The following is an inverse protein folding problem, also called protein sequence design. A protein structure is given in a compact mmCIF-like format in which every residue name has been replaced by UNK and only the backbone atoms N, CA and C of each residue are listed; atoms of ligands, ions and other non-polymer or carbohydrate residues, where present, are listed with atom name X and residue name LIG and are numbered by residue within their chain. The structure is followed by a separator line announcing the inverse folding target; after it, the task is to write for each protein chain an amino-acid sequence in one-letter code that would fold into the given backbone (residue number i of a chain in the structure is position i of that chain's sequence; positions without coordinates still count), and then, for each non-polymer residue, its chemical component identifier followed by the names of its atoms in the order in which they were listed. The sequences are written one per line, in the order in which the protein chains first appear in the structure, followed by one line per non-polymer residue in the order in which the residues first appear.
data_IF_720395933623
#
_entry.id   IF_720395933623
#
_cell.length_a   1.000
_cell.length_b   1.000
_cell.length_c   1.000
_cell.angle_alpha   90.00
_cell.angle_beta   90.00
_cell.angle_gamma   90.00
#
_symmetry.space_group_name_H-M   'P 1'
#
loop_
_entity.id
_entity.type
_entity.pdbx_description
1 polymer ?
#
# COMPACT_ATOMS: atom_id res chain seq x y z
N UNK A 1 -1.10 12.44 9.58
CA UNK A 1 -0.25 11.96 8.68
C UNK A 1 -0.14 13.11 7.79
N UNK A 2 1.13 14.01 7.50
CA UNK A 2 0.92 15.03 6.77
C UNK A 2 1.68 14.88 5.13
N UNK A 3 1.04 15.69 4.67
CA UNK A 3 1.55 15.88 3.44
C UNK A 3 2.68 16.09 2.84
N UNK A 4 3.32 15.49 2.18
CA UNK A 4 4.66 15.61 2.32
C UNK A 4 5.24 16.84 0.86
N UNK A 5 3.95 16.88 0.25
CA UNK A 5 4.56 18.16 -0.48
C UNK A 5 4.33 19.71 0.37
N UNK A 6 3.55 19.96 1.04
CA UNK A 6 3.15 21.23 1.60
C UNK A 6 2.42 21.11 3.17
N UNK A 7 3.02 20.02 3.71
CA UNK A 7 3.20 19.71 5.18
C UNK A 7 1.46 19.74 5.78
N UNK A 8 0.56 19.88 4.94
CA UNK A 8 -1.20 19.66 4.96
C UNK A 8 -1.60 18.67 5.92
N UNK A 9 -2.43 18.24 6.55
CA UNK A 9 -3.07 17.28 7.13
C UNK A 9 -3.64 16.53 6.08
N UNK A 10 -3.53 15.31 5.82
CA UNK A 10 -3.70 14.18 4.46
C UNK A 10 -5.46 14.05 5.44
N UNK A 11 -6.27 13.86 4.45
CA UNK A 11 -7.79 12.90 4.85
C UNK A 11 -7.79 12.11 4.18
N UNK A 12 -8.23 11.26 4.95
CA UNK A 12 -8.20 9.54 4.50
C UNK A 12 -9.62 9.30 3.54
N UNK A 13 -9.87 9.04 2.33
CA UNK A 13 -10.21 8.88 0.88
C UNK A 13 -11.45 7.27 0.87
N UNK A 14 -10.31 6.08 1.03
CA UNK A 14 -10.51 4.81 0.61
C UNK A 14 -9.62 4.03 1.10
N UNK A 15 -9.84 2.28 1.44
CA UNK A 15 -9.17 1.39 1.36
C UNK A 15 -9.30 1.15 -0.30
N UNK A 16 -7.56 0.46 -0.32
CA UNK A 16 -7.75 0.12 -1.96
C UNK A 16 -6.96 -0.91 -1.90
N UNK A 17 -7.30 -1.92 -2.54
CA UNK A 17 -7.33 -3.80 -2.34
C UNK A 17 -6.57 -3.86 -4.13
N UNK A 18 -5.42 -4.03 -4.03
CA UNK A 18 -4.92 -4.81 -5.48
C UNK A 18 -5.24 -6.11 -5.62
N UNK A 19 -6.19 -6.51 -6.61
CA UNK A 19 -6.71 -7.35 -7.08
C UNK A 19 -5.42 -7.87 -7.69
N UNK A 20 -4.91 -9.38 -7.47
CA UNK A 20 -4.26 -9.70 -8.73
C UNK A 20 -4.36 -10.20 -9.69
N UNK A 21 -4.46 -9.63 -11.05
CA UNK A 21 -4.81 -10.16 -12.14
C UNK A 21 -4.03 -11.74 -12.59
N UNK A 22 -5.20 -12.54 -12.33
CA UNK A 22 -4.78 -14.11 -12.89
C UNK A 22 -4.18 -14.35 -14.06
N UNK A 23 -3.68 -13.83 -14.81
CA UNK A 23 -3.59 -13.62 -16.45
C UNK A 23 -1.59 -13.15 -16.43
N UNK A 24 -0.98 -14.18 -17.11
CA UNK A 24 0.07 -14.33 -17.32
C UNK A 24 1.61 -14.02 -16.78
N UNK A 25 1.63 -14.51 -15.21
CA UNK A 25 2.80 -14.67 -14.89
C UNK A 25 3.61 -15.38 -14.52
N UNK A 26 4.06 -16.16 -15.93
CA UNK A 26 5.09 -16.76 -15.98
C UNK A 26 6.36 -17.07 -15.16
N UNK A 27 7.71 -18.12 -14.73
CA UNK A 27 8.66 -18.19 -13.90
C UNK A 27 8.79 -17.27 -12.81
N UNK A 28 8.28 -16.31 -12.45
CA UNK A 28 8.16 -15.52 -11.63
C UNK A 28 7.03 -15.16 -10.32
N UNK A 29 6.18 -16.40 -10.61
CA UNK A 29 5.09 -16.12 -9.78
C UNK A 29 5.06 -16.44 -8.27
N UNK A 30 6.44 -17.20 -7.95
CA UNK A 30 6.48 -17.87 -6.58
C UNK A 30 6.91 -16.08 -5.73
N UNK A 31 7.49 -15.28 -5.81
CA UNK A 31 7.80 -14.03 -5.58
C UNK A 31 6.26 -13.17 -5.16
N UNK A 32 5.65 -13.69 -6.23
CA UNK A 32 4.40 -12.77 -6.34
C UNK A 32 2.77 -13.53 -5.61
N UNK A 33 3.07 -14.50 -5.12
CA UNK A 33 1.94 -15.57 -4.44
C UNK A 33 2.21 -14.68 -3.17
N UNK A 34 2.75 -14.26 -2.64
CA UNK A 34 3.09 -13.58 -1.12
C UNK A 34 2.34 -11.93 -1.62
N UNK A 35 2.10 -11.48 -2.44
CA UNK A 35 1.09 -10.38 -3.19
C UNK A 35 -0.09 -10.33 -3.13
N UNK A 36 -0.61 -11.27 -3.21
CA UNK A 36 -2.06 -11.26 -3.38
C UNK A 36 -3.21 -10.62 -2.25
N UNK A 37 -2.23 -9.83 -1.53
CA UNK A 37 -3.48 -8.93 -0.90
C UNK A 37 -2.76 -8.11 0.04
N UNK A 38 -2.12 -7.14 -0.88
CA UNK A 38 -1.75 -5.45 -1.21
C UNK A 38 -2.93 -4.83 -0.64
N UNK A 39 -3.06 -4.77 0.70
CA UNK A 39 -3.99 -3.54 1.32
C UNK A 39 -3.65 -1.80 1.03
N UNK A 40 -3.73 -1.17 0.83
CA UNK A 40 -3.21 0.11 1.06
C UNK A 40 -4.33 1.59 1.32
N UNK A 41 -4.10 1.88 2.64
CA UNK A 41 -5.46 3.03 2.58
C UNK A 41 -4.51 4.41 1.81
N UNK A 42 -5.54 5.09 1.16
CA UNK A 42 -5.47 6.30 0.26
C UNK A 42 -6.28 7.29 1.12
N UNK A 43 -5.14 7.97 1.06
CA UNK A 43 -4.97 9.33 1.48
C UNK A 43 -4.94 10.43 0.55
N UNK A 44 -6.07 11.91 0.49
CA UNK A 44 -5.49 12.76 -0.09
C UNK A 44 -5.21 14.19 0.95
N UNK A 45 -4.58 14.67 -0.37
CA UNK A 45 -4.44 16.02 1.30
C UNK A 45 -5.29 17.30 0.24
N UNK A 46 -5.77 17.66 1.15
CA UNK A 46 -7.02 18.98 0.38
C UNK A 46 -6.61 19.87 0.03
N UNK A 47 -5.43 20.72 0.26
CA UNK A 47 -4.66 21.85 -0.41
C UNK A 47 -4.26 21.56 -1.63
N UNK A 48 -2.89 20.52 -1.81
CA UNK A 48 -2.10 20.70 -3.34
C UNK A 48 -2.90 18.90 -3.92
N UNK A 49 -3.80 18.34 -3.68
CA UNK A 49 -4.45 16.93 -4.32
C UNK A 49 -3.45 16.04 -3.92
N UNK A 50 -2.44 16.40 -3.98
CA UNK A 50 -1.64 15.10 -4.06
C UNK A 50 -2.44 13.73 -2.83
N UNK A 51 -2.41 12.73 -3.83
CA UNK A 51 -2.84 11.37 -2.92
C UNK A 51 -1.64 10.33 -2.61
N UNK A 52 -1.52 9.52 -1.43
CA UNK A 52 -0.53 9.50 -1.04
C UNK A 52 -1.01 8.01 -0.33
N UNK A 53 -0.82 7.08 -1.06
CA UNK A 53 -1.18 5.14 -0.67
C UNK A 53 -0.14 4.82 0.63
N UNK A 54 -1.03 4.68 1.53
CA UNK A 54 -0.08 3.90 2.76
C UNK A 54 -0.20 2.69 2.85
N UNK A 55 1.33 1.60 2.80
CA UNK A 55 0.61 0.05 2.74
C UNK A 55 0.01 -0.22 4.16
N UNK A 56 -0.70 -0.91 4.36
CA UNK A 56 -1.44 -1.49 5.28
C UNK A 56 -1.04 -3.17 5.71
N UNK A 57 0.12 -3.49 6.01
CA UNK A 57 0.31 -4.33 6.19
C UNK A 57 -0.53 -5.43 7.03
N UNK A 58 -0.76 -6.61 6.63
CA UNK A 58 -1.45 -7.72 7.52
C UNK A 58 -0.16 -8.21 8.07
N UNK A 59 -0.22 -7.49 9.70
CA UNK A 59 0.74 -7.84 10.87
C UNK A 59 0.45 -9.50 11.57
N UNK A 60 0.95 -9.96 10.32
CA UNK A 60 1.09 -11.91 10.54
C UNK A 60 2.64 -12.02 9.88
N UNK A 61 3.47 -11.77 8.93
CA UNK A 61 4.39 -12.27 8.27
C UNK A 61 5.73 -11.00 8.45
N UNK A 62 5.69 -10.10 8.66
CA UNK A 62 6.54 -9.13 8.41
C UNK A 62 7.40 -8.13 9.12
N UNK A 63 6.96 -8.61 10.68
CA UNK A 63 7.89 -8.28 12.02
C UNK A 63 8.74 -8.75 12.12
N UNK A 64 8.76 -10.66 11.34
CA UNK A 64 9.99 -11.23 11.38
C UNK A 64 11.59 -10.75 10.90
N UNK A 65 11.15 -10.33 9.61
CA UNK A 65 12.35 -9.46 9.40
C UNK A 65 13.28 -7.76 9.03
N UNK A 66 12.84 -7.59 10.41
CA UNK A 66 13.59 -6.17 10.58
C UNK A 66 14.09 -6.15 12.02
N UNK A 67 14.18 -7.10 12.51
CA UNK A 67 15.16 -7.55 13.78
C UNK A 67 16.36 -8.39 13.48
N UNK A 68 17.21 -8.22 12.58
CA UNK A 68 18.23 -8.95 12.31
C UNK A 68 19.58 -7.65 11.81
#
# INVERSE_FOLDING_TARGET
MNCLRCDTELKFLKEYRFDSQDNNRGFFSFVFDIEDHLVFDVYVCPNCRKTEFIYKSNLGGFESMIDR
#
